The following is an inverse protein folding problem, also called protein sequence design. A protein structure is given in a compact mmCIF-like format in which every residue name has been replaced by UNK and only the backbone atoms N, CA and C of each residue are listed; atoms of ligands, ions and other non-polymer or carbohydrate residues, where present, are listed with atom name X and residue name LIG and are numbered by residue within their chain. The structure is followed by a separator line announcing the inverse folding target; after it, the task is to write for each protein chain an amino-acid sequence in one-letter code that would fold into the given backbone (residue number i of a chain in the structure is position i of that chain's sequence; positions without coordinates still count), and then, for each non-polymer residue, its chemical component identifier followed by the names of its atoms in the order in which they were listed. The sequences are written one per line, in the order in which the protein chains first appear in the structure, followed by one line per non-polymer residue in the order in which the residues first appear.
data_IF_737135819601
#
_entry.id   IF_737135819601
#
_cell.length_a   1.000
_cell.length_b   1.000
_cell.length_c   1.000
_cell.angle_alpha   90.00
_cell.angle_beta   90.00
_cell.angle_gamma   90.00
#
_symmetry.space_group_name_H-M   'P 1'
#
loop_
_entity.id
_entity.type
_entity.pdbx_description
1 polymer ?
#
# COMPACT_ATOMS: atom_id res chain seq x y z
N UNK A 1 29.41 10.24 9.34
CA UNK A 1 28.94 9.47 8.01
C UNK A 1 28.07 9.77 7.18
N UNK A 2 28.51 9.88 5.60
CA UNK A 2 27.15 10.54 4.99
C UNK A 2 26.35 9.81 4.77
N UNK A 3 24.90 10.58 4.51
CA UNK A 3 23.68 9.63 4.75
C UNK A 3 23.77 8.44 3.43
N UNK A 4 24.08 9.06 2.41
CA UNK A 4 23.91 8.02 1.15
C UNK A 4 24.71 7.09 1.66
N UNK A 5 26.11 7.21 2.13
CA UNK A 5 27.28 6.27 2.57
C UNK A 5 26.13 5.24 3.74
N UNK A 6 25.41 5.14 4.48
CA UNK A 6 24.57 4.72 5.31
C UNK A 6 23.10 4.26 4.19
N UNK A 7 22.83 4.32 3.70
CA UNK A 7 21.52 4.23 2.29
C UNK A 7 21.93 3.24 1.36
N UNK A 8 23.58 3.32 1.05
CA UNK A 8 24.00 2.54 0.47
C UNK A 8 24.13 0.53 1.14
N UNK A 9 24.46 0.99 2.14
CA UNK A 9 24.70 -0.09 3.20
C UNK A 9 23.52 -0.73 3.37
N UNK A 10 22.53 0.13 3.81
CA UNK A 10 20.54 -0.46 4.00
C UNK A 10 20.56 -1.41 2.27
N UNK A 11 20.48 -0.75 1.54
CA UNK A 11 20.14 -1.27 0.10
C UNK A 11 20.59 -1.75 -0.37
N UNK A 12 22.16 -2.61 0.11
CA UNK A 12 23.33 -3.21 -0.69
C UNK A 12 23.11 -4.42 -1.26
N UNK A 13 21.76 -5.02 -1.38
CA UNK A 13 21.80 -6.22 -1.89
C UNK A 13 20.79 -5.38 -3.99
N UNK A 14 20.71 -4.39 -3.61
CA UNK A 14 20.02 -3.82 -4.67
C UNK A 14 20.52 -3.17 -5.90
N UNK A 15 20.46 -3.31 -7.09
CA UNK A 15 21.36 -3.09 -8.41
C UNK A 15 22.32 -1.78 -8.33
N UNK A 16 23.69 -1.33 -8.24
CA UNK A 16 23.79 0.48 -7.90
C UNK A 16 25.13 0.90 -9.04
N UNK A 17 24.90 2.25 -9.22
CA UNK A 17 24.55 3.02 -8.05
C UNK A 17 23.10 3.72 -8.17
N UNK A 18 22.31 3.45 -7.13
CA UNK A 18 20.90 4.25 -6.84
C UNK A 18 20.99 5.28 -5.74
N UNK A 19 20.62 6.75 -6.44
CA UNK A 19 20.47 7.64 -5.51
C UNK A 19 18.92 7.95 -4.63
N UNK A 20 19.14 7.23 -3.37
CA UNK A 20 17.64 7.32 -2.87
C UNK A 20 17.50 8.90 -1.72
N UNK A 21 16.87 9.65 -2.32
CA UNK A 21 16.51 10.70 -1.40
C UNK A 21 15.12 10.84 -0.54
N UNK A 22 15.56 10.37 0.36
CA UNK A 22 14.25 10.12 1.92
C UNK A 22 13.59 11.37 2.02
N UNK A 23 12.14 11.03 2.07
CA UNK A 23 11.45 12.72 2.52
C UNK A 23 11.35 13.55 1.44
N UNK A 24 11.96 13.49 0.45
CA UNK A 24 12.15 14.57 -0.90
C UNK A 24 10.63 15.22 -0.40
N UNK A 25 9.54 14.99 -0.39
CA UNK A 25 7.98 15.56 -0.15
C UNK A 25 8.13 14.62 1.58
N UNK A 26 8.31 15.33 2.80
CA UNK A 26 7.84 14.87 4.10
C UNK A 26 6.62 15.48 4.35
N UNK A 27 5.66 14.68 4.59
CA UNK A 27 4.41 14.88 5.51
C UNK A 27 4.52 15.75 6.73
N UNK A 28 3.48 16.82 6.67
CA UNK A 28 3.53 17.97 7.52
C UNK A 28 2.96 17.25 9.12
N UNK A 29 1.77 16.34 8.79
CA UNK A 29 1.45 16.05 9.66
C UNK A 29 2.66 14.95 10.27
N UNK A 30 2.57 14.73 11.67
CA UNK A 30 3.20 13.27 11.84
C UNK A 30 2.30 12.48 12.46
N UNK A 31 2.51 11.20 12.70
CA UNK A 31 1.04 10.10 12.59
C UNK A 31 1.69 10.19 13.99
N UNK A 32 0.39 9.07 14.21
CA UNK A 32 0.32 9.01 15.65
C UNK A 32 1.18 7.49 15.40
N UNK A 33 1.93 7.22 16.30
CA UNK A 33 3.03 5.76 16.24
C UNK A 33 2.20 4.41 16.11
N UNK A 34 1.41 4.43 16.78
CA UNK A 34 0.07 3.37 16.42
C UNK A 34 -0.91 3.47 14.83
N UNK A 35 -0.64 4.21 14.48
CA UNK A 35 -1.66 4.32 13.74
C UNK A 35 -0.92 3.45 11.93
N UNK A 36 -1.75 2.94 10.72
CA UNK A 36 -1.47 2.28 9.99
C UNK A 36 -1.14 3.06 9.08
N UNK A 37 0.32 2.60 8.70
CA UNK A 37 0.60 3.79 7.09
C UNK A 37 0.29 3.01 5.48
N UNK A 38 0.05 3.18 4.75
CA UNK A 38 0.18 2.27 3.21
C UNK A 38 1.67 2.55 2.94
N UNK A 39 2.01 1.73 2.66
CA UNK A 39 3.50 1.81 2.09
C UNK A 39 3.21 1.56 0.73
N UNK A 40 3.41 2.21 -0.68
CA UNK A 40 3.01 2.06 -2.12
C UNK A 40 4.45 2.44 -2.53
N UNK A 41 4.50 2.03 -4.33
CA UNK A 41 5.59 2.62 -5.11
C UNK A 41 4.62 2.99 -6.14
N UNK A 42 5.07 4.41 -6.74
CA UNK A 42 4.29 4.70 -7.88
C UNK A 42 5.64 5.16 -9.41
N UNK A 43 4.83 5.09 -10.14
CA UNK A 43 5.91 5.59 -11.31
C UNK A 43 5.06 6.62 -12.09
N UNK A 44 5.92 7.57 -12.89
CA UNK A 44 5.14 8.63 -13.64
C UNK A 44 3.36 8.43 -13.63
N UNK A 45 3.35 7.61 -14.48
CA UNK A 45 1.97 7.30 -15.20
C UNK A 45 1.34 6.65 -14.13
N UNK A 46 1.18 6.82 -12.90
CA UNK A 46 0.36 6.20 -11.49
C UNK A 46 -0.01 7.59 -10.81
N UNK A 47 0.76 8.88 -11.33
CA UNK A 47 0.41 9.72 -10.36
C UNK A 47 -0.85 10.25 -9.77
N UNK A 48 -2.07 10.31 -11.12
CA UNK A 48 -3.77 10.24 -10.80
C UNK A 48 -3.89 9.77 -9.74
N UNK A 49 -3.88 8.32 -9.70
CA UNK A 49 -4.11 7.13 -8.86
C UNK A 49 -3.47 7.48 -7.50
N UNK A 50 -2.31 7.66 -7.29
CA UNK A 50 -1.79 8.26 -5.96
C UNK A 50 -2.08 9.27 -5.25
N UNK A 51 -2.73 10.55 -6.00
CA UNK A 51 -3.47 11.51 -5.70
C UNK A 51 -4.76 11.33 -5.21
N UNK A 52 -5.49 10.04 -5.76
CA UNK A 52 -6.65 9.69 -5.83
C UNK A 52 -6.41 8.90 -3.94
N UNK A 53 -5.67 7.87 -3.77
CA UNK A 53 -5.51 7.37 -2.71
C UNK A 53 -5.28 7.81 -1.48
N UNK A 54 -4.34 9.34 -1.86
CA UNK A 54 -4.42 10.12 -0.70
C UNK A 54 -5.73 10.80 -0.07
N UNK A 55 -6.17 11.24 -1.37
CA UNK A 55 -7.50 11.99 -0.73
C UNK A 55 -8.53 11.04 -0.71
N UNK A 56 -8.50 9.84 -0.43
CA UNK A 56 -9.45 8.94 -0.09
C UNK A 56 -9.08 8.12 1.73
N UNK A 57 -7.85 8.20 1.60
CA UNK A 57 -7.29 7.61 2.94
C UNK A 57 -7.30 8.32 3.82
N UNK A 58 -6.66 10.05 3.50
CA UNK A 58 -6.38 10.91 4.44
C UNK A 58 -5.69 10.28 5.98
N UNK A 59 -4.67 9.55 5.65
CA UNK A 59 -3.83 8.58 6.62
C UNK A 59 -2.55 8.63 6.05
N UNK A 60 -1.57 7.98 6.89
CA UNK A 60 -0.10 8.23 7.02
C UNK A 60 -0.03 7.78 5.44
N UNK A 61 0.70 8.26 4.12
CA UNK A 61 1.18 6.91 3.17
C UNK A 61 2.91 7.11 3.08
N UNK A 62 3.38 6.39 2.95
CA UNK A 62 5.09 6.28 2.77
C UNK A 62 5.12 5.53 1.06
N UNK A 63 5.31 6.39 0.22
CA UNK A 63 5.28 6.35 -0.99
C UNK A 63 6.75 6.37 -1.62
N UNK A 64 7.10 5.08 -2.63
CA UNK A 64 8.68 5.09 -3.04
C UNK A 64 8.39 5.57 -4.32
N UNK A 65 8.88 6.47 -5.36
CA UNK A 65 8.80 7.03 -6.56
C UNK A 65 9.90 6.98 -7.28
N UNK A 66 9.96 5.84 -7.98
CA UNK A 66 11.21 5.60 -8.87
C UNK A 66 11.52 6.47 -10.43
N UNK A 67 12.31 7.39 -10.67
CA UNK A 67 12.51 8.26 -12.12
C UNK A 67 13.75 8.05 -12.64
N UNK A 68 14.37 7.37 -13.53
CA UNK A 68 14.67 6.93 -14.32
C UNK A 68 15.98 8.27 -14.81
N UNK A 69 17.00 8.09 -14.74
CA UNK A 69 18.03 9.39 -14.39
C UNK A 69 18.66 9.19 -16.25
N UNK A 70 17.50 9.97 -16.70
CA UNK A 70 17.30 9.67 -18.25
C UNK A 70 17.25 11.72 -18.89
N UNK A 71 17.42 12.02 -20.37
CA UNK A 71 16.80 13.22 -20.18
C UNK A 71 15.09 13.48 -19.80
N UNK A 72 14.08 12.44 -19.86
CA UNK A 72 12.87 12.52 -18.90
C UNK A 72 12.67 13.27 -17.60
N UNK A 73 14.02 12.68 -16.88
CA UNK A 73 14.39 12.74 -15.40
C UNK A 73 13.40 14.10 -14.94
N UNK A 74 14.29 15.53 -15.03
CA UNK A 74 13.37 16.62 -14.69
C UNK A 74 11.41 16.84 -15.11
N UNK A 75 11.41 16.25 -16.36
CA UNK A 75 10.27 16.40 -16.95
C UNK A 75 9.08 15.85 -15.84
N UNK A 76 9.38 15.18 -15.49
CA UNK A 76 8.62 13.66 -14.42
C UNK A 76 8.73 14.60 -13.43
N UNK A 77 10.12 15.17 -12.59
CA UNK A 77 10.37 15.88 -11.28
C UNK A 77 9.48 16.85 -11.20
N UNK A 78 8.73 17.75 -12.68
CA UNK A 78 8.09 18.93 -12.50
C UNK A 78 6.42 18.61 -12.07
N UNK A 79 6.28 17.44 -13.54
CA UNK A 79 5.20 16.45 -13.05
C UNK A 79 4.35 16.05 -11.59
N UNK A 80 5.64 15.52 -10.71
CA UNK A 80 5.39 15.26 -9.62
C UNK A 80 5.09 16.63 -8.23
N UNK A 81 6.07 17.64 -8.79
CA UNK A 81 6.04 18.78 -8.35
C UNK A 81 4.55 19.93 -7.89
N UNK A 82 4.03 19.67 -9.33
CA UNK A 82 2.51 20.22 -9.68
C UNK A 82 1.76 19.03 -9.16
N UNK A 83 1.67 18.13 -8.70
CA UNK A 83 1.17 17.05 -8.43
C UNK A 83 1.27 17.02 -7.06
N UNK A 84 2.11 17.23 -6.28
CA UNK A 84 1.86 17.71 -4.85
C UNK A 84 1.66 19.06 -4.70
N UNK A 85 1.58 20.03 -5.30
CA UNK A 85 1.38 21.47 -4.81
C UNK A 85 -0.49 21.32 -5.10
N UNK A 86 -1.04 20.35 -6.20
CA UNK A 86 -2.64 20.76 -6.16
C UNK A 86 -2.97 19.94 -5.34
N UNK A 87 -2.76 19.08 -4.69
CA UNK A 87 -3.35 18.36 -4.12
C UNK A 87 -2.97 18.48 -2.01
N UNK A 88 -3.52 19.77 -1.60
CA UNK A 88 -2.73 19.49 -0.10
C UNK A 88 -2.90 18.48 0.76
N UNK A 89 -3.88 17.44 0.31
CA UNK A 89 -3.81 16.43 1.45
C UNK A 89 -2.20 15.35 1.56
N UNK A 90 -1.86 15.52 0.04
CA UNK A 90 -0.71 15.22 -0.17
C UNK A 90 0.72 15.57 1.03
N UNK A 91 0.72 17.14 0.93
CA UNK A 91 1.19 17.40 2.05
C UNK A 91 1.44 17.21 2.97
N UNK A 92 0.00 17.08 3.69
CA UNK A 92 -0.50 16.71 4.73
C UNK A 92 0.09 15.07 5.53
N UNK A 93 -0.28 14.16 4.41
CA UNK A 93 -0.52 12.76 4.96
C UNK A 93 0.83 11.75 4.03
N UNK A 94 1.72 12.45 3.04
CA UNK A 94 2.34 11.38 2.13
C UNK A 94 3.71 11.93 2.30
N UNK A 95 4.51 10.98 3.17
CA UNK A 95 5.73 10.93 2.99
C UNK A 95 6.52 10.13 1.58
N UNK A 96 7.34 11.12 0.72
CA UNK A 96 7.35 10.70 -0.60
C UNK A 96 9.30 10.41 -0.75
N UNK A 97 9.73 9.33 -1.19
CA UNK A 97 10.78 9.24 -1.29
C UNK A 97 11.06 8.38 -2.32
N UNK A 98 12.38 9.47 -2.66
CA UNK A 98 12.83 9.51 -4.73
C UNK A 98 13.79 9.01 -4.73
N UNK A 99 14.01 7.83 -5.97
CA UNK A 99 14.69 7.04 -6.04
C UNK A 99 15.21 6.98 -7.65
N UNK A 100 16.51 8.04 -8.20
CA UNK A 100 16.79 8.41 -9.13
C UNK A 100 18.06 7.05 -9.69
N UNK A 101 17.86 6.74 -10.67
CA UNK A 101 18.79 5.40 -11.25
C UNK A 101 18.13 4.93 -12.18
N UNK A 102 19.61 4.27 -13.49
CA UNK A 102 19.04 3.93 -14.55
C UNK A 102 18.86 2.20 -14.84
N UNK A 103 18.07 2.13 -13.51
CA UNK A 103 17.95 0.36 -13.46
C UNK A 103 16.06 0.22 -13.24
N UNK A 104 15.54 -0.53 -13.91
CA UNK A 104 13.83 -0.62 -14.48
C UNK A 104 13.56 -1.82 -13.55
N UNK A 105 12.65 -1.82 -12.46
CA UNK A 105 11.66 -2.70 -11.97
C UNK A 105 12.76 -3.42 -10.78
N UNK A 106 13.09 -1.99 -10.25
CA UNK A 106 13.92 -2.62 -8.82
C UNK A 106 12.81 -2.45 -7.61
N UNK A 107 11.82 -3.64 -7.98
CA UNK A 107 9.91 -3.55 -7.18
C UNK A 107 10.61 -3.65 -5.69
N UNK A 108 11.73 -4.59 -5.47
CA UNK A 108 11.40 -4.49 -3.72
C UNK A 108 12.42 -3.66 -3.46
N UNK A 109 13.70 -2.94 -3.80
CA UNK A 109 14.28 -2.32 -3.61
C UNK A 109 12.92 -1.08 -3.20
N UNK A 110 12.23 -0.72 -4.07
CA UNK A 110 11.38 0.54 -3.98
C UNK A 110 10.74 0.09 -2.70
N UNK A 111 9.67 -1.34 -2.52
CA UNK A 111 8.97 -1.85 -1.48
C UNK A 111 9.61 -1.49 -0.32
N UNK A 112 10.61 -1.78 -0.04
CA UNK A 112 11.80 -1.22 1.10
C UNK A 112 12.36 -0.22 1.27
N UNK A 113 12.37 0.58 0.25
CA UNK A 113 12.52 2.01 1.14
C UNK A 113 11.47 2.63 1.38
N UNK A 114 10.25 2.55 0.78
CA UNK A 114 8.55 2.59 1.26
C UNK A 114 8.50 2.61 3.07
N UNK A 115 8.60 1.21 2.72
CA UNK A 115 8.91 0.58 4.23
C UNK A 115 9.63 0.76 5.44
N UNK A 116 10.51 1.19 4.73
CA UNK A 116 11.71 1.69 6.01
C UNK A 116 11.20 3.33 6.35
N UNK A 117 11.06 3.93 5.77
CA UNK A 117 10.51 5.18 6.21
C UNK A 117 9.66 5.39 7.03
N UNK A 118 8.64 4.36 6.46
CA UNK A 118 7.53 4.81 7.13
C UNK A 118 7.16 5.33 8.71
N UNK A 119 6.41 5.90 9.17
CA UNK A 119 6.87 6.57 10.71
C UNK A 119 5.89 5.82 11.20
N UNK A 120 4.70 4.87 11.13
CA UNK A 120 4.07 4.12 12.20
C UNK A 120 4.78 2.73 12.61
N UNK A 121 4.30 2.27 13.21
CA UNK A 121 4.82 1.22 13.87
C UNK A 121 3.64 -0.19 12.97
N UNK A 122 2.43 0.28 12.90
CA UNK A 122 1.60 -0.68 11.80
C UNK A 122 1.77 -0.51 10.39
N UNK A 123 1.79 -1.27 8.94
CA UNK A 123 2.00 -0.91 7.87
C UNK A 123 1.34 -1.68 6.70
N UNK A 124 0.58 -1.40 5.81
CA UNK A 124 0.36 -2.09 4.85
C UNK A 124 0.91 -1.73 3.29
N UNK A 125 1.74 -2.96 3.00
CA UNK A 125 1.99 -2.49 1.44
C UNK A 125 0.98 -3.15 0.32
N UNK A 126 0.20 -1.79 -0.20
CA UNK A 126 -0.45 -1.73 -0.61
C UNK A 126 -0.37 -1.44 -2.35
N UNK A 127 -0.77 -1.78 -3.40
CA UNK A 127 -0.43 -1.96 -4.80
C UNK A 127 -1.27 -0.43 -5.03
N UNK A 128 -0.66 0.16 -5.48
CA UNK A 128 -1.31 1.83 -5.85
C UNK A 128 -2.98 1.97 -6.27
N UNK A 129 -2.67 0.86 -7.16
CA UNK A 129 -3.88 0.58 -8.30
C UNK A 129 -5.45 -0.19 -8.06
N UNK A 130 -4.98 -0.14 -6.28
CA UNK A 130 -6.51 -0.30 -5.52
C UNK A 130 -7.24 0.41 -4.92
N UNK A 131 -8.60 0.69 -4.83
CA UNK A 131 -9.33 1.23 -4.34
C UNK A 131 -9.98 0.87 -2.85
N UNK A 132 -9.44 1.82 -2.17
CA UNK A 132 -10.31 1.49 -0.47
C UNK A 132 -11.66 1.70 -0.42
N UNK A 133 -12.32 0.53 -0.12
CA UNK A 133 -13.44 0.57 -0.11
C UNK A 133 -14.38 1.00 0.97
N UNK A 134 -13.55 0.47 2.52
CA UNK A 134 -13.95 1.09 3.47
C UNK A 134 -12.36 1.93 4.55
N UNK A 135 -13.28 2.59 5.49
CA UNK A 135 -12.32 3.13 6.48
C UNK A 135 -11.38 2.02 7.39
N UNK A 136 -10.97 0.97 6.85
CA UNK A 136 -10.39 -0.17 7.62
C UNK A 136 -9.64 -0.15 8.47
N UNK A 137 -8.66 1.52 8.28
CA UNK A 137 -7.77 2.11 9.36
C UNK A 137 -8.45 2.05 10.59
N UNK A 138 -9.80 3.30 10.35
CA UNK A 138 -10.23 3.96 11.68
C UNK A 138 -10.99 2.40 12.28
N UNK A 139 -11.65 1.55 11.60
CA UNK A 139 -12.19 0.62 11.83
C UNK A 139 -10.80 -0.40 13.09
N UNK A 140 -10.27 -0.54 12.61
CA UNK A 140 -8.99 -1.26 13.34
C UNK A 140 -8.52 -0.48 14.56
N UNK A 141 -8.18 0.95 14.66
CA UNK A 141 -7.58 1.46 15.90
C UNK A 141 -8.65 2.12 16.90
N UNK A 142 -9.70 2.28 16.52
CA UNK A 142 -10.90 2.22 17.39
C UNK A 142 -10.97 0.63 17.91
N UNK A 143 -10.75 -0.57 17.77
CA UNK A 143 -11.15 -1.81 18.00
C UNK A 143 -10.22 -1.95 19.02
N UNK A 144 -9.97 -1.91 20.74
CA UNK A 144 -9.02 -2.30 21.29
C UNK A 144 -8.77 -3.88 21.14
N UNK A 145 -9.07 -4.65 20.94
CA UNK A 145 -9.04 -5.95 20.76
C UNK A 145 -8.08 -6.43 19.76
N UNK A 146 -8.19 -5.65 18.36
CA UNK A 146 -7.81 -5.85 16.99
C UNK A 146 -5.93 -5.17 17.71
N UNK A 147 -6.32 -4.11 18.28
CA UNK A 147 -4.78 -3.50 18.78
C UNK A 147 -4.23 -4.29 19.34
N UNK A 148 -4.49 -4.65 20.45
CA UNK A 148 -3.89 -5.93 21.54
C UNK A 148 -3.45 -6.79 20.68
N UNK A 149 -3.76 -7.16 19.46
CA UNK A 149 -2.96 -8.70 18.85
C UNK A 149 -1.82 -7.44 18.20
N UNK A 150 -2.34 -6.33 17.42
CA UNK A 150 -0.96 -5.90 16.78
C UNK A 150 -0.19 -5.72 17.83
N UNK A 151 -0.23 -5.06 18.56
CA UNK A 151 0.63 -5.04 19.49
C UNK A 151 1.94 -6.27 20.29
N UNK A 152 0.91 -7.08 20.16
CA UNK A 152 1.67 -8.67 20.33
C UNK A 152 2.55 -8.61 19.64
N UNK A 153 2.76 -8.26 18.93
CA UNK A 153 4.06 -8.10 17.46
C UNK A 153 3.83 -9.71 16.62
N UNK A 154 3.08 -10.69 17.00
CA UNK A 154 2.91 -11.76 16.24
C UNK A 154 1.69 -12.06 15.30
N UNK A 155 0.60 -10.87 15.08
CA UNK A 155 -0.42 -10.85 14.14
C UNK A 155 -0.58 -10.23 12.78
N UNK A 156 -0.75 -10.30 11.89
CA UNK A 156 -1.10 -9.74 10.42
C UNK A 156 -2.15 -10.03 10.25
N UNK A 157 -2.88 -8.87 9.93
CA UNK A 157 -4.67 -8.89 9.67
C UNK A 157 -4.63 -8.99 8.29
N UNK A 158 -5.25 -10.12 7.42
CA UNK A 158 -5.42 -9.69 6.06
C UNK A 158 -6.65 -9.62 5.95
N UNK A 159 -6.48 -8.38 5.03
CA UNK A 159 -7.57 -7.21 4.58
C UNK A 159 -8.22 -8.14 2.65
N UNK A 160 -9.16 -8.58 2.98
CA UNK A 160 -9.76 -9.26 1.66
C UNK A 160 -9.52 -8.46 0.17
N UNK A 161 -8.63 -8.90 -0.70
CA UNK A 161 -9.61 -7.80 -2.17
C UNK A 161 -9.93 -8.46 -3.17
N UNK A 162 -10.38 -7.52 -3.56
CA UNK A 162 -11.53 -8.15 -4.66
C UNK A 162 -11.00 -7.44 -6.29
N UNK A 163 -12.05 -8.09 -7.53
CA UNK A 163 -11.73 -7.64 -8.75
C UNK A 163 -12.90 -7.65 -9.21
N UNK A 164 -13.37 -6.78 -10.13
CA UNK A 164 -14.54 -7.29 -11.17
C UNK A 164 -14.10 -7.80 -11.92
N UNK A 165 -14.87 -8.86 -12.40
CA UNK A 165 -14.62 -10.08 -13.71
C UNK A 165 -14.66 -9.23 -14.90
N UNK A 166 -15.37 -8.64 -15.36
CA UNK A 166 -15.03 -7.60 -16.39
C UNK A 166 -14.27 -6.54 -16.47
N UNK A 167 -13.19 -6.10 -16.85
CA UNK A 167 -12.46 -4.35 -16.50
C UNK A 167 -13.39 -3.62 -16.94
N UNK A 168 -14.32 -3.32 -18.02
CA UNK A 168 -15.63 -2.43 -17.45
C UNK A 168 -16.56 -2.13 -16.56
N UNK A 169 -16.88 -2.93 -15.88
CA UNK A 169 -17.39 -2.59 -14.53
C UNK A 169 -16.56 -2.24 -12.83
N UNK A 170 -14.93 -2.59 -13.61
CA UNK A 170 -13.82 -2.03 -12.76
C UNK A 170 -13.47 -0.43 -13.13
N UNK A 171 -13.57 0.24 -13.94
CA UNK A 171 -12.88 1.48 -14.39
C UNK A 171 -13.72 2.51 -13.90
N UNK A 172 -14.61 2.46 -13.35
CA UNK A 172 -15.51 3.59 -12.11
C UNK A 172 -15.19 3.43 -10.77
N UNK A 173 -14.39 4.04 -10.32
CA UNK A 173 -14.14 3.47 -8.75
C UNK A 173 -15.28 4.13 -7.48
N UNK A 174 -16.21 5.34 -8.36
CA UNK A 174 -17.35 5.30 -7.54
C UNK A 174 -18.30 4.83 -7.45
N UNK A 175 -18.50 3.77 -8.31
CA UNK A 175 -19.69 2.36 -8.13
C UNK A 175 -19.09 1.58 -7.49
N UNK A 176 -18.13 1.58 -6.69
CA UNK A 176 -17.59 0.32 -6.21
C UNK A 176 -18.29 0.13 -4.31
N UNK A 177 -18.51 -0.67 -3.65
CA UNK A 177 -18.91 -1.00 -2.74
C UNK A 177 -18.36 -0.68 -1.65
N UNK A 178 -19.45 0.39 -0.90
CA UNK A 178 -18.88 1.11 0.43
C UNK A 178 -18.92 0.29 1.60
N UNK A 179 -19.27 -0.84 1.28
CA UNK A 179 -19.73 -1.64 2.51
C UNK A 179 -19.72 -3.31 2.16
N UNK A 180 -19.41 -4.42 3.16
CA UNK A 180 -19.76 -5.69 2.86
C UNK A 180 -20.94 -6.55 2.41
N UNK A 181 -22.06 -5.55 2.87
CA UNK A 181 -23.79 -6.15 2.88
C UNK A 181 -23.86 -5.79 0.62
N UNK A 182 -23.50 -4.95 0.51
CA UNK A 182 -23.54 -4.34 -1.09
C UNK A 182 -22.75 -5.43 -2.36
N UNK A 183 -21.53 -5.06 -1.14
CA UNK A 183 -20.48 -6.05 -1.83
C UNK A 183 -20.96 -7.34 -1.99
N UNK A 184 -21.48 -7.88 -0.72
CA UNK A 184 -21.94 -9.35 -1.17
C UNK A 184 -22.63 -9.19 -2.08
N UNK A 185 -23.77 -8.47 -2.40
CA UNK A 185 -24.67 -8.50 -3.57
C UNK A 185 -24.29 -8.40 -4.59
N UNK A 186 -23.05 -7.68 -5.31
CA UNK A 186 -22.62 -7.88 -6.44
C UNK A 186 -21.87 -9.04 -6.41
N UNK A 187 -20.84 -9.65 -5.45
CA UNK A 187 -20.49 -11.37 -5.66
C UNK A 187 -21.60 -12.24 -5.93
N UNK A 188 -22.99 -12.33 -5.08
CA UNK A 188 -24.01 -12.80 -5.67
C UNK A 188 -24.33 -12.73 -6.94
N UNK A 189 -24.36 -11.56 -7.68
CA UNK A 189 -24.22 -11.76 -9.10
C UNK A 189 -23.55 -11.71 -9.80
N UNK A 190 -22.05 -12.48 -9.23
CA UNK A 190 -20.93 -13.01 -10.74
C UNK A 190 -20.71 -12.04 -10.99
N UNK A 191 -20.36 -10.67 -10.64
CA UNK A 191 -20.01 -9.66 -11.45
C UNK A 191 -18.45 -8.94 -10.59
N UNK A 192 -18.12 -9.85 -8.89
CA UNK A 192 -17.20 -9.38 -8.49
C UNK A 192 -16.67 -10.41 -8.01
N UNK A 193 -15.65 -10.98 -7.62
CA UNK A 193 -14.60 -12.04 -7.24
C UNK A 193 -13.70 -11.95 -6.25
N UNK A 194 -12.49 -13.02 -5.61
CA UNK A 194 -11.53 -12.46 -5.35
C UNK A 194 -10.82 -12.17 -6.25
N UNK A 195 -9.64 -10.89 -6.11
CA UNK A 195 -8.95 -10.22 -6.79
C UNK A 195 -7.81 -11.59 -7.29
N UNK A 196 -7.58 -11.91 -8.30
CA UNK A 196 -6.99 -12.77 -9.25
C UNK A 196 -7.37 -13.88 -9.11
N UNK A 197 -9.18 -13.72 -9.41
CA UNK A 197 -9.47 -15.43 -9.26
C UNK A 197 -9.46 -17.17 -9.82
N UNK A 198 -8.32 -16.07 -10.95
CA UNK A 198 -7.57 -17.60 -11.82
C UNK A 198 -6.63 -18.17 -11.17
N UNK A 199 -5.81 -16.98 -10.38
CA UNK A 199 -4.35 -17.63 -9.26
C UNK A 199 -5.42 -18.30 -7.83
N UNK A 200 -5.82 -18.95 -7.96
CA UNK A 200 -6.31 -19.53 -6.61
C UNK A 200 -4.96 -19.60 -5.43
N UNK A 201 -4.24 -19.55 -5.86
CA UNK A 201 -2.71 -19.70 -4.71
C UNK A 201 -2.45 -18.55 -3.97
N UNK A 202 -2.69 -17.45 -4.80
CA UNK A 202 -2.46 -15.84 -4.29
C UNK A 202 -3.13 -15.42 -3.05
N UNK A 203 -4.58 -15.74 -3.43
CA UNK A 203 -5.59 -15.17 -2.25
C UNK A 203 -6.48 -16.59 -1.70
N UNK A 204 -6.22 -17.13 -2.27
CA UNK A 204 -7.70 -18.50 -1.86
C UNK A 204 -7.47 -18.98 -0.29
N UNK A 205 -6.20 -19.08 0.52
CA UNK A 205 -6.17 -19.76 1.81
C UNK A 205 -6.80 -18.16 2.58
N UNK A 206 -7.18 -17.25 2.23
CA UNK A 206 -8.02 -16.19 3.06
C UNK A 206 -9.32 -16.88 3.17
N UNK A 207 -9.78 -17.84 2.41
CA UNK A 207 -11.22 -18.28 2.44
C UNK A 207 -12.39 -17.28 2.52
N UNK A 208 -12.57 -17.25 1.40
CA UNK A 208 -13.49 -16.06 0.84
C UNK A 208 -14.89 -16.40 1.10
N UNK A 209 -15.35 -17.79 0.96
CA UNK A 209 -16.67 -18.15 1.34
C UNK A 209 -16.79 -18.42 2.75
N UNK A 210 -15.89 -18.51 3.85
CA UNK A 210 -15.81 -18.45 5.35
C UNK A 210 -16.07 -16.67 5.74
N UNK A 211 -15.34 -15.87 4.48
CA UNK A 211 -15.54 -14.20 4.88
C UNK A 211 -16.70 -13.57 4.34
N UNK A 212 -17.26 -14.43 3.72
CA UNK A 212 -18.78 -13.66 3.36
C UNK A 212 -19.72 -13.99 4.68
N UNK A 213 -19.52 -15.16 5.42
CA UNK A 213 -20.53 -15.46 6.33
C UNK A 213 -19.68 -14.90 7.67
N UNK A 214 -18.74 -14.53 7.77
CA UNK A 214 -18.24 -13.78 9.05
C UNK A 214 -18.36 -12.87 9.25
N UNK A 215 -18.87 -12.34 10.69
CA UNK A 215 -19.23 -10.94 11.14
C UNK A 215 -18.43 -10.71 12.51
N UNK A 216 -17.38 -11.72 12.84
CA UNK A 216 -16.01 -11.69 13.18
C UNK A 216 -15.03 -11.78 12.37
N UNK A 217 -13.65 -11.70 13.22
CA UNK A 217 -12.19 -11.69 12.86
C UNK A 217 -12.22 -13.31 12.93
N UNK A 218 -11.76 -13.89 11.77
CA UNK A 218 -11.44 -15.55 12.30
C UNK A 218 -9.92 -15.10 11.59
N UNK A 219 -9.11 -16.88 11.65
CA UNK A 219 -8.01 -16.70 11.71
C UNK A 219 -8.21 -17.83 10.50
N UNK A 220 -7.06 -17.15 9.43
CA UNK A 220 -6.31 -18.19 8.08
C UNK A 220 -5.42 -19.48 8.80
N UNK A 221 -6.03 -20.22 8.70
CA UNK A 221 -5.37 -21.86 9.23
C UNK A 221 -4.79 -22.34 7.68
N UNK A 222 -5.15 -21.89 6.75
CA UNK A 222 -4.27 -22.83 5.33
C UNK A 222 -3.29 -21.71 5.04
N UNK A 223 -1.89 -22.35 4.63
CA UNK A 223 -0.65 -21.98 4.32
C UNK A 223 -0.80 -22.29 3.12
N UNK A 224 -0.49 -21.74 1.52
CA UNK A 224 -0.29 -22.02 0.48
C UNK A 224 0.99 -21.72 0.14
N UNK A 225 1.92 -22.13 -0.90
CA UNK A 225 2.81 -21.86 -1.08
C UNK A 225 2.53 -20.79 -2.58
N UNK A 226 2.74 -19.28 -2.57
CA UNK A 226 2.79 -18.32 -3.14
C UNK A 226 1.22 -17.98 -2.71
N UNK A 227 1.11 -17.59 -1.45
CA UNK A 227 -0.13 -16.63 -0.79
C UNK A 227 0.53 -15.79 -0.42
N UNK A 228 -0.23 -14.52 -1.27
CA UNK A 228 0.23 -13.63 -1.35
C UNK A 228 -0.89 -12.02 -0.99
N UNK A 229 -1.21 -12.34 0.34
CA UNK A 229 -2.39 -11.12 0.67
C UNK A 229 -1.84 -10.10 0.76
N UNK A 230 -3.07 -8.88 1.10
CA UNK A 230 -2.36 -7.87 1.89
C UNK A 230 -3.02 -8.02 3.21
N UNK A 231 -1.83 -7.81 4.22
CA UNK A 231 -1.65 -7.88 4.96
C UNK A 231 -1.50 -5.96 5.98
N UNK A 232 -2.16 -5.84 7.40
CA UNK A 232 -1.86 -4.77 8.29
C UNK A 232 -0.88 -5.17 9.29
N UNK A 233 0.03 -5.34 9.66
CA UNK A 233 1.49 -5.53 10.70
C UNK A 233 2.42 -5.02 11.07
N UNK A 234 2.78 -5.25 11.99
CA UNK A 234 3.96 -4.48 12.66
C UNK A 234 5.34 -4.77 11.93
N UNK A 235 5.44 -3.17 11.59
CA UNK A 235 7.12 -3.06 10.47
C UNK A 235 8.23 -3.47 11.59
N UNK A 236 8.41 -3.58 12.75
CA UNK A 236 9.71 -3.88 13.46
C UNK A 236 9.33 -5.48 13.75
N UNK A 237 10.71 -5.93 13.11
CA UNK A 237 11.08 -7.09 13.45
C UNK A 237 10.49 -8.04 11.91
N UNK A 238 9.97 -7.76 10.91
CA UNK A 238 9.64 -7.93 9.65
C UNK A 238 10.77 -8.21 8.45
N UNK A 239 10.68 -9.32 7.61
CA UNK A 239 11.29 -9.77 6.38
C UNK A 239 11.46 -8.52 5.63
N UNK A 240 12.66 -8.50 5.00
CA UNK A 240 12.85 -7.11 3.79
C UNK A 240 13.21 -7.59 2.76
#
# INVERSE_FOLDING_TARGET
MPEDFLLAKVFSDAMGPSKVIPYYYKAEKTPNPEDITITTLVTANRFPVLSRLVTHYQGPISVAIHINDDEGRDAIIEELHQLYKSNPLMRQYMDLHLIVDTFDRQFNMWRNVAKFFARSEYIMMLDVDFHLCTDFRMSIIKNPRIMEMLRAGNTALVVPAFEFIKQEDGLDWQTFPTGKKDLLDIVRSEKIDMFHRTWVKGHGATNYTKWYQATELYKVTDYIFSYEPYIIYKKEGSPW
#
